data_IF_907007630496
#
_entry.id   IF_907007630496
#
_cell.length_a   1.000
_cell.length_b   1.000
_cell.length_c   1.000
_cell.angle_alpha   90.00
_cell.angle_beta   90.00
_cell.angle_gamma   90.00
#
_symmetry.space_group_name_H-M   'P 1'
#
loop_
_entity.id
_entity.type
_entity.pdbx_description
1 polymer ?
#
# COMPACT_ATOMS: atom_id res chain seq x y z
N UNK A 1 3.98 -10.03 1.38
CA UNK A 1 4.33 -8.89 0.84
C UNK A 1 5.60 -7.87 1.43
N UNK A 2 5.18 -8.05 2.72
CA UNK A 2 6.39 -6.76 3.40
C UNK A 2 7.56 -7.00 3.85
N UNK A 3 7.74 -8.74 3.95
CA UNK A 3 9.47 -8.92 3.76
C UNK A 3 10.07 -9.25 2.32
N UNK A 4 9.04 -9.37 1.35
CA UNK A 4 9.77 -9.10 -0.25
C UNK A 4 10.16 -7.80 -0.41
N UNK A 5 9.09 -6.33 0.10
CA UNK A 5 9.14 -5.34 -0.17
C UNK A 5 10.76 -4.87 0.54
N UNK A 6 11.37 -5.29 1.75
CA UNK A 6 12.04 -5.04 2.96
C UNK A 6 13.49 -6.07 2.01
N UNK A 7 13.46 -7.02 1.23
CA UNK A 7 14.31 -7.61 0.55
C UNK A 7 14.36 -7.01 -1.07
N UNK A 8 13.99 -5.97 -1.61
CA UNK A 8 13.60 -5.50 -3.32
C UNK A 8 13.31 -6.66 -3.69
N UNK A 9 12.39 -7.92 -3.32
CA UNK A 9 12.37 -8.82 -4.14
C UNK A 9 10.86 -8.84 -4.48
N UNK A 10 10.00 -8.04 -4.40
CA UNK A 10 8.56 -8.15 -4.72
C UNK A 10 8.21 -8.18 -6.47
N UNK A 11 7.42 -9.64 -6.62
CA UNK A 11 7.12 -9.48 -8.04
C UNK A 11 5.61 -9.29 -8.00
N UNK A 12 5.40 -8.91 -9.56
CA UNK A 12 4.14 -8.49 -9.71
C UNK A 12 2.58 -9.18 -9.43
N UNK A 13 3.37 -10.64 -9.35
CA UNK A 13 1.77 -11.56 -8.35
C UNK A 13 1.99 -11.06 -7.31
N UNK A 14 2.57 -11.04 -6.31
CA UNK A 14 2.87 -10.67 -5.19
C UNK A 14 1.56 -9.05 -4.61
N UNK A 15 2.31 -8.31 -5.37
CA UNK A 15 1.39 -6.92 -5.64
C UNK A 15 0.26 -7.06 -5.69
N UNK A 16 -0.36 -7.90 -7.28
CA UNK A 16 -1.89 -8.34 -7.50
C UNK A 16 -2.95 -9.25 -6.52
N UNK A 17 -1.76 -9.89 -5.74
CA UNK A 17 -2.45 -10.64 -4.56
C UNK A 17 -3.25 -10.05 -3.68
N UNK A 18 -1.89 -9.05 -3.37
CA UNK A 18 -2.75 -7.80 -1.71
C UNK A 18 -3.87 -7.01 -2.43
N UNK A 19 -3.84 -6.46 -3.79
CA UNK A 19 -4.58 -5.70 -4.30
C UNK A 19 -5.74 -6.50 -4.29
N UNK A 20 -6.11 -7.29 -5.12
CA UNK A 20 -7.18 -8.76 -5.10
C UNK A 20 -7.78 -8.85 -3.99
N UNK A 21 -6.84 -9.24 -3.22
CA UNK A 21 -8.07 -9.49 -1.78
C UNK A 21 -8.04 -8.38 -0.89
N UNK A 22 -7.91 -7.11 -0.80
CA UNK A 22 -8.31 -5.79 -0.60
C UNK A 22 -9.23 -5.50 -1.41
N UNK A 23 -9.69 -5.71 -2.98
CA UNK A 23 -10.77 -4.98 -3.16
C UNK A 23 -11.40 -6.16 -3.37
N UNK A 24 -11.47 -7.29 -3.10
CA UNK A 24 -12.57 -8.39 -2.27
C UNK A 24 -13.24 -8.04 -0.94
N UNK A 25 -12.17 -7.58 -0.36
CA UNK A 25 -12.61 -7.46 0.78
C UNK A 25 -13.14 -6.08 0.69
N UNK A 26 -13.35 -4.78 0.29
CA UNK A 26 -13.89 -3.51 0.14
C UNK A 26 -15.08 -4.43 -0.49
N UNK A 27 -15.22 -4.44 -1.72
CA UNK A 27 -16.58 -4.78 -2.19
C UNK A 27 -17.62 -5.56 -1.16
N UNK A 28 -17.07 -6.46 -0.91
CA UNK A 28 -17.75 -7.41 0.65
C UNK A 28 -18.23 -6.27 1.81
N UNK A 29 -17.29 -5.57 2.43
CA UNK A 29 -18.05 -4.56 3.18
C UNK A 29 -19.24 -3.80 2.70
N UNK A 30 -18.62 -3.39 0.85
CA UNK A 30 -20.15 -2.35 0.41
C UNK A 30 -21.25 -3.01 0.27
N UNK A 31 -21.22 -4.26 0.11
CA UNK A 31 -22.63 -5.07 -0.10
C UNK A 31 -23.23 -5.49 1.32
N UNK A 32 -22.29 -5.57 2.43
CA UNK A 32 -22.86 -5.53 3.36
C UNK A 32 -23.63 -4.41 4.21
N UNK A 33 -22.86 -2.94 3.93
CA UNK A 33 -23.49 -1.47 3.94
C UNK A 33 -24.63 -1.56 3.32
N UNK A 34 -24.91 -2.17 1.94
CA UNK A 34 -26.50 -1.92 1.41
C UNK A 34 -27.07 -2.90 2.37
N UNK A 35 -27.25 -4.00 2.84
CA UNK A 35 -28.19 -4.59 3.70
C UNK A 35 -27.95 -4.04 4.99
N UNK A 36 -27.02 -3.51 5.81
CA UNK A 36 -27.66 -2.37 6.60
C UNK A 36 -28.14 -1.39 6.38
N UNK A 37 -28.43 -0.46 5.28
CA UNK A 37 -29.16 0.53 5.63
C UNK A 37 -30.86 -0.54 5.44
N UNK A 38 -30.80 -1.33 4.97
CA UNK A 38 -32.14 -2.14 4.62
C UNK A 38 -32.87 -2.52 6.20
N UNK A 39 -31.82 -2.62 7.15
CA UNK A 39 -32.05 -3.22 8.47
C UNK A 39 -32.10 -1.81 9.57
N UNK A 40 -31.35 -1.02 8.96
CA UNK A 40 -32.02 1.03 9.60
C UNK A 40 -31.60 0.64 11.17
N UNK A 41 -31.99 0.75 12.04
CA UNK A 41 -31.33 0.84 13.71
C UNK A 41 -30.92 -0.36 14.04
N UNK A 42 -31.27 -1.59 13.76
CA UNK A 42 -31.11 -3.20 14.37
C UNK A 42 -29.90 -3.61 13.50
N UNK A 43 -29.32 -2.89 12.51
CA UNK A 43 -28.08 -2.75 12.01
C UNK A 43 -26.85 -2.27 12.61
N UNK A 44 -27.04 -1.45 13.63
CA UNK A 44 -26.33 -0.73 14.26
C UNK A 44 -24.74 -1.31 14.89
N UNK A 45 -25.27 -2.10 15.69
CA UNK A 45 -23.83 -3.17 15.66
C UNK A 45 -23.12 -3.68 14.82
N UNK A 46 -23.75 -4.14 13.60
CA UNK A 46 -22.72 -4.71 12.54
C UNK A 46 -22.16 -3.64 11.96
N UNK A 47 -23.00 -2.37 11.68
CA UNK A 47 -22.21 -1.40 11.23
C UNK A 47 -21.01 -1.28 11.97
N UNK A 48 -20.99 -0.71 13.30
CA UNK A 48 -19.75 -0.43 14.26
C UNK A 48 -18.43 -1.56 13.90
N UNK A 49 -19.15 -2.81 14.26
CA UNK A 49 -18.03 -3.70 13.72
C UNK A 49 -17.30 -4.11 12.31
N UNK A 50 -18.20 -3.83 11.52
CA UNK A 50 -18.01 -3.58 9.96
C UNK A 50 -16.69 -2.31 9.76
N UNK A 51 -16.94 -1.32 10.22
CA UNK A 51 -16.32 0.17 10.62
C UNK A 51 -14.96 -0.36 11.01
N UNK A 52 -14.84 -1.05 12.40
CA UNK A 52 -14.03 -1.21 12.76
C UNK A 52 -12.85 -2.83 11.92
N UNK A 53 -13.66 -3.42 11.43
CA UNK A 53 -12.75 -4.64 10.40
C UNK A 53 -12.47 -3.55 8.88
N UNK A 54 -13.00 -2.80 9.14
CA UNK A 54 -12.50 -1.97 7.54
C UNK A 54 -11.28 -1.24 8.09
N UNK A 55 -11.28 -0.50 9.13
CA UNK A 55 -10.23 0.60 9.65
C UNK A 55 -9.03 0.33 9.06
N UNK A 56 -8.13 1.04 8.31
CA UNK A 56 -7.10 0.80 7.39
C UNK A 56 -6.91 0.30 6.27
N UNK A 57 -8.14 -0.70 5.99
CA UNK A 57 -8.06 -1.40 4.48
C UNK A 57 -7.97 -0.84 3.25
N UNK A 58 -8.61 -0.01 3.36
CA UNK A 58 -8.38 1.07 1.97
C UNK A 58 -7.46 2.38 1.97
N UNK A 59 -6.70 2.59 3.24
CA UNK A 59 -5.83 3.22 2.92
C UNK A 59 -4.82 1.68 2.68
N UNK A 60 -4.41 1.11 3.43
CA UNK A 60 -3.71 -0.19 2.76
C UNK A 60 -3.86 -0.29 1.25
N UNK A 61 -4.89 -0.61 0.81
CA UNK A 61 -5.05 -0.58 -0.72
C UNK A 61 -4.14 0.67 -1.53
N UNK A 62 -4.76 1.54 -0.89
CA UNK A 62 -4.51 3.01 -1.56
C UNK A 62 -2.83 2.70 -1.49
N UNK A 63 -2.33 2.55 -0.29
CA UNK A 63 -0.96 2.72 -0.43
C UNK A 63 -0.16 1.72 -0.73
N UNK A 64 -0.50 0.51 -0.77
CA UNK A 64 -0.17 -0.61 -2.07
C UNK A 64 0.17 0.39 -3.99
N UNK A 65 -0.94 0.78 -4.16
CA UNK A 65 -0.91 0.73 -5.49
C UNK A 65 -0.15 2.56 -5.94
N UNK A 66 0.05 3.36 -4.67
CA UNK A 66 1.07 4.46 -4.44
C UNK A 66 2.26 3.73 -4.51
N UNK A 67 2.90 2.76 -4.05
CA UNK A 67 4.05 2.35 -4.04
C UNK A 67 4.52 1.61 -5.68
N UNK A 68 3.27 1.26 -6.38
CA UNK A 68 3.72 0.03 -7.87
C UNK A 68 3.68 0.67 -8.78
N UNK A 69 2.40 1.99 -8.94
CA UNK A 69 2.00 2.33 -9.88
C UNK A 69 2.63 3.21 -10.30
N UNK A 70 2.66 3.59 -12.34
CA UNK A 70 3.62 4.63 -12.96
C UNK A 70 2.85 5.92 -13.33
N UNK A 71 3.38 6.75 -12.46
CA UNK A 71 2.23 7.95 -13.01
C UNK A 71 2.53 7.85 -14.65
N UNK A 72 1.89 8.42 -15.40
CA UNK A 72 1.91 9.53 -16.22
C UNK A 72 0.93 10.10 -16.61
N UNK A 73 0.89 10.95 -17.89
CA UNK A 73 -0.12 12.50 -18.24
C UNK A 73 -1.52 12.02 -18.01
N UNK A 74 -1.44 10.32 -18.19
CA UNK A 74 -2.99 10.22 -18.22
C UNK A 74 -3.38 9.19 -17.29
N UNK A 75 -2.75 8.99 -16.35
CA UNK A 75 -2.41 7.68 -15.26
C UNK A 75 -2.08 8.30 -14.30
N UNK A 76 -2.94 8.47 -13.27
CA UNK A 76 -2.85 8.80 -11.68
C UNK A 76 -3.46 7.70 -11.07
N UNK A 77 -2.86 8.35 -9.52
CA UNK A 77 -3.43 7.16 -8.14
C UNK A 77 -5.29 7.01 -8.48
N UNK A 78 -6.08 8.23 -8.64
CA UNK A 78 -7.69 7.68 -8.56
C UNK A 78 -7.98 7.22 -9.67
N UNK A 79 -7.38 7.37 -11.25
CA UNK A 79 -7.87 6.16 -12.45
C UNK A 79 -7.43 4.58 -11.99
N UNK A 80 -6.44 4.69 -11.14
CA UNK A 80 -5.81 3.48 -10.76
C UNK A 80 -6.93 2.35 -9.92
N UNK A 81 -7.40 3.35 -9.03
CA UNK A 81 -7.77 2.99 -7.82
C UNK A 81 -10.05 2.91 -8.60
N UNK A 82 -9.79 3.51 -9.08
CA UNK A 82 -11.31 3.46 -10.22
C UNK A 82 -10.72 2.54 -11.00
N UNK A 83 -9.91 2.33 -11.65
CA UNK A 83 -10.04 1.03 -12.57
C UNK A 83 -10.36 -0.21 -12.01
N UNK A 84 -9.41 -0.45 -10.38
CA UNK A 84 -10.09 -1.83 -9.91
C UNK A 84 -10.91 -1.76 -8.96
N UNK A 85 -11.34 -1.04 -8.87
CA UNK A 85 -12.82 -1.16 -8.72
C UNK A 85 -13.90 -1.55 -9.39
N UNK A 86 -13.95 -0.92 -10.69
CA UNK A 86 -14.78 -1.28 -11.92
C UNK A 86 -14.73 -2.58 -12.71
N UNK A 87 -13.17 -3.24 -12.20
CA UNK A 87 -12.69 -4.91 -13.05
C UNK A 87 -14.45 -5.90 -12.42
N UNK A 88 -14.37 -6.35 -13.36
CA UNK A 88 -15.84 -7.77 -13.36
C UNK A 88 -15.06 -8.42 -12.09
N UNK A 89 -16.02 -9.30 -11.46
CA UNK A 89 -15.33 -10.40 -10.48
C UNK A 89 -14.67 -10.87 -11.21
N UNK A 90 -14.94 -11.53 -12.63
CA UNK A 90 -14.25 -12.82 -13.00
C UNK A 90 -12.82 -12.22 -13.66
N UNK A 91 -12.63 -11.15 -13.52
CA UNK A 91 -11.86 -10.47 -13.89
C UNK A 91 -10.37 -10.01 -13.37
N UNK A 92 -10.95 -9.72 -11.84
CA UNK A 92 -10.33 -9.68 -10.50
C UNK A 92 -10.02 -10.65 -10.18
N UNK A 93 -10.74 -11.61 -10.52
CA UNK A 93 -9.87 -12.82 -9.97
C UNK A 93 -8.91 -13.76 -11.07
N UNK A 94 -8.71 -13.37 -12.22
CA UNK A 94 -7.78 -13.37 -13.30
C UNK A 94 -6.36 -12.05 -12.64
N UNK A 95 -5.36 -12.76 -12.00
CA UNK A 95 -3.88 -12.25 -11.55
C UNK A 95 -3.23 -11.24 -12.68
N UNK A 96 -3.43 -11.65 -14.09
CA UNK A 96 -3.16 -11.35 -15.35
C UNK A 96 -3.96 -9.49 -15.67
N UNK A 97 -5.17 -10.10 -15.74
CA UNK A 97 -6.39 -8.85 -16.16
C UNK A 97 -5.91 -7.94 -14.85
N UNK A 98 -5.65 -7.94 -13.67
CA UNK A 98 -5.55 -7.00 -12.50
C UNK A 98 -3.81 -6.34 -13.01
N UNK A 99 -3.27 -7.11 -13.35
CA UNK A 99 -1.87 -6.62 -13.72
C UNK A 99 -1.91 -5.50 -15.08
N UNK A 100 -2.40 -6.15 -16.09
CA UNK A 100 -2.94 -5.15 -16.80
C UNK A 100 -3.59 -3.97 -16.91
N UNK A 101 -4.81 -4.18 -16.24
CA UNK A 101 -5.68 -3.02 -15.99
C UNK A 101 -4.91 -1.81 -14.81
N UNK A 102 -3.91 -2.78 -14.44
CA UNK A 102 -2.93 -1.59 -13.52
C UNK A 102 -2.11 -0.96 -13.88
N UNK A 103 -1.48 -1.58 -15.01
CA UNK A 103 -0.34 -1.22 -15.98
C UNK A 103 0.92 -1.67 -15.12
N UNK A 104 0.72 -2.53 -14.43
CA UNK A 104 1.90 -3.01 -13.37
C UNK A 104 2.54 -4.18 -14.16
N UNK A 105 4.09 -4.14 -14.30
CA UNK A 105 4.75 -5.13 -15.06
C UNK A 105 4.96 -4.96 -16.93
N UNK A 106 4.31 -3.97 -17.25
CA UNK A 106 4.04 -4.19 -18.96
C UNK A 106 5.17 -4.52 -19.88
N UNK A 107 6.48 -5.30 -19.29
CA UNK A 107 7.10 -6.13 -20.26
C UNK A 107 7.40 -7.45 -19.46
N UNK A 108 6.59 -7.87 -18.50
CA UNK A 108 6.69 -9.30 -18.03
C UNK A 108 5.91 -9.33 -16.57
N UNK A 109 4.81 -10.29 -16.97
CA UNK A 109 3.97 -10.87 -15.45
C UNK A 109 5.00 -11.17 -14.43
N UNK A 110 6.12 -11.35 -14.97
CA UNK A 110 7.15 -12.17 -13.40
C UNK A 110 8.08 -11.11 -13.06
N UNK A 111 8.05 -10.00 -13.80
CA UNK A 111 8.97 -9.18 -13.57
C UNK A 111 9.08 -8.49 -11.98
N UNK A 112 10.20 -8.08 -11.18
CA UNK A 112 10.46 -7.54 -9.66
C UNK A 112 9.88 -5.81 -10.51
N UNK A 113 9.35 -5.85 -9.11
CA UNK A 113 8.60 -4.06 -9.27
C UNK A 113 9.69 -3.76 -7.98
N UNK A 114 10.05 -2.30 -7.49
CA UNK A 114 10.65 -1.72 -6.37
C UNK A 114 10.05 -0.99 -5.56
N UNK A 115 8.98 -1.25 -4.69
CA UNK A 115 8.16 -0.45 -3.54
C UNK A 115 8.74 0.96 -3.71
N UNK A 116 8.23 2.36 -3.56
CA UNK A 116 8.38 3.49 -3.25
C UNK A 116 8.80 4.27 -2.09
N UNK A 117 7.72 3.04 -1.33
CA UNK A 117 7.66 3.49 0.28
C UNK A 117 7.28 4.25 1.01
N UNK A 118 5.96 4.51 0.41
CA UNK A 118 4.82 5.17 0.95
C UNK A 118 4.11 3.96 2.05
N UNK A 119 3.74 2.98 1.95
CA UNK A 119 3.24 2.02 2.94
C UNK A 119 4.33 1.95 4.06
N UNK A 120 4.84 1.92 3.83
CA UNK A 120 6.57 1.78 4.72
C UNK A 120 6.61 2.82 5.71
N UNK A 121 6.31 4.19 5.17
CA UNK A 121 6.70 5.38 5.64
C UNK A 121 5.31 5.75 6.35
N UNK A 122 4.14 4.92 5.93
CA UNK A 122 2.73 5.48 6.78
C UNK A 122 2.57 4.55 7.92
N UNK A 123 3.28 3.72 8.35
CA UNK A 123 3.64 2.71 9.87
C UNK A 123 4.01 4.14 10.34
N UNK A 124 5.02 5.09 9.85
CA UNK A 124 5.95 5.86 11.43
C UNK A 124 4.87 6.47 12.44
N UNK A 125 4.69 6.26 13.48
CA UNK A 125 3.52 7.39 14.17
C UNK A 125 3.59 8.65 13.68
N UNK A 126 2.33 9.41 13.39
CA UNK A 126 2.40 10.51 13.40
C UNK A 126 3.42 11.53 12.05
N UNK A 127 3.49 10.59 11.31
CA UNK A 127 4.58 11.33 10.31
C UNK A 127 3.49 12.00 9.48
N UNK A 128 3.79 13.55 9.24
CA UNK A 128 2.86 14.04 8.07
C UNK A 128 2.82 13.83 6.71
N UNK A 129 1.84 13.63 6.01
CA UNK A 129 1.77 12.73 4.47
C UNK A 129 3.08 13.86 3.76
N UNK A 130 2.68 15.50 3.96
CA UNK A 130 3.93 16.11 3.19
C UNK A 130 5.66 15.73 3.48
N UNK A 131 5.65 15.19 4.63
CA UNK A 131 7.18 14.66 4.85
C UNK A 131 7.22 12.83 4.21
N UNK A 132 6.27 12.52 4.20
CA UNK A 132 5.77 10.91 3.25
C UNK A 132 6.49 10.71 1.90
N UNK A 133 5.83 12.56 1.36
CA UNK A 133 5.97 12.29 -0.43
C UNK A 133 6.95 13.32 -0.42
N UNK A 134 7.50 13.75 0.80
CA UNK A 134 8.97 14.94 0.14
C UNK A 134 9.93 13.40 -0.03
N UNK A 135 9.68 12.49 0.92
CA UNK A 135 11.27 11.66 1.23
C UNK A 135 10.70 10.11 -0.09
N UNK A 136 9.66 10.29 -0.40
CA UNK A 136 9.65 9.43 -1.54
C UNK A 136 10.19 10.11 -2.71
N UNK A 137 9.82 11.38 -3.10
CA UNK A 137 10.38 11.98 -3.96
C UNK A 137 11.82 12.12 -3.73
N UNK A 138 12.64 12.58 -3.15
CA UNK A 138 13.73 12.43 -2.69
C UNK A 138 14.19 10.85 -2.93
N UNK A 139 13.98 9.50 -2.78
CA UNK A 139 14.73 8.80 -2.70
C UNK A 139 14.40 7.43 -3.82
N UNK A 140 13.02 8.04 -4.04
CA UNK A 140 12.31 7.01 -5.65
C UNK A 140 11.58 5.84 -5.03
N UNK A 141 12.91 4.58 -4.13
CA UNK A 141 12.57 3.42 -4.08
C UNK A 141 12.86 3.18 -2.50
N UNK A 142 12.39 2.29 -2.06
CA UNK A 142 12.26 1.90 -0.66
C UNK A 142 13.68 1.12 -0.05
N UNK A 143 14.01 0.49 -1.34
CA UNK A 143 15.97 0.24 -0.56
C UNK A 143 16.22 1.18 -0.38
N UNK A 144 16.21 2.69 -1.25
CA UNK A 144 17.25 3.55 -0.77
C UNK A 144 16.82 4.18 0.03
N UNK A 145 15.47 4.30 0.63
CA UNK A 145 15.10 4.58 1.79
C UNK A 145 15.56 4.42 3.05
N UNK A 146 15.96 2.96 2.94
CA UNK A 146 16.21 1.90 4.00
C UNK A 146 17.57 1.88 3.83
N UNK A 147 18.34 2.07 3.03
CA UNK A 147 20.13 2.44 3.02
C UNK A 147 20.19 3.85 3.21
N UNK A 148 19.13 4.78 3.30
CA UNK A 148 19.82 6.10 4.12
C UNK A 148 19.84 6.25 5.36
N UNK A 149 21.40 7.14 5.32
CA UNK A 149 21.76 7.57 6.64
C UNK A 149 20.93 8.68 6.81
N UNK A 150 20.95 9.22 8.70
CA UNK A 150 20.52 9.99 9.41
C UNK A 150 20.57 11.33 8.43
N UNK A 151 21.65 11.69 8.22
CA UNK A 151 22.40 12.33 7.38
C UNK A 151 21.42 13.18 6.02
N UNK A 152 21.54 11.81 5.24
CA UNK A 152 21.04 12.03 3.80
C UNK A 152 19.06 12.24 4.32
N UNK A 153 18.97 11.79 5.58
CA UNK A 153 17.59 12.11 5.62
C UNK A 153 16.69 13.51 6.00
N UNK A 154 17.88 13.97 6.80
CA UNK A 154 18.17 15.59 6.94
C UNK A 154 18.31 16.54 5.99
N UNK A 155 18.95 16.31 4.80
CA UNK A 155 18.60 17.03 3.57
C UNK A 155 17.26 17.28 3.14
N UNK A 156 16.02 16.38 3.09
CA UNK A 156 15.04 16.39 2.92
C UNK A 156 14.31 17.46 3.82
N UNK A 157 14.00 18.25 2.52
CA UNK A 157 13.20 19.58 3.16
C UNK A 157 11.97 19.51 4.66
N UNK A 158 11.90 19.77 5.36
CA UNK A 158 10.94 19.38 6.78
C UNK A 158 11.34 18.47 7.33
N UNK A 159 12.87 17.29 7.11
CA UNK A 159 13.42 16.42 8.34
C UNK A 159 14.32 16.89 8.69
N UNK A 160 13.81 17.09 10.16
CA UNK A 160 14.82 17.63 11.29
C UNK A 160 15.64 16.24 11.58
N UNK A 161 16.41 16.30 12.75
CA UNK A 161 17.00 15.00 13.18
C UNK A 161 16.08 13.90 13.91
N UNK A 162 15.55 14.39 14.85
CA UNK A 162 14.50 13.79 15.43
C UNK A 162 13.68 12.58 14.84
N UNK A 163 12.95 13.47 13.23
CA UNK A 163 12.45 12.83 12.80
C UNK A 163 12.91 11.67 11.59
N UNK A 164 14.41 12.00 11.20
CA UNK A 164 15.63 10.82 10.43
C UNK A 164 15.36 9.51 11.61
N UNK A 165 15.78 10.22 12.70
CA UNK A 165 15.76 8.89 13.47
C UNK A 165 14.61 7.70 13.75
N UNK A 166 13.35 8.63 14.39
CA UNK A 166 12.36 8.23 14.27
C UNK A 166 12.34 7.29 13.03
N UNK A 167 12.06 7.47 11.44
CA UNK A 167 12.26 7.04 10.65
C UNK A 167 12.95 5.57 10.46
N UNK A 168 13.77 6.61 10.39
CA UNK A 168 15.36 5.27 10.75
C UNK A 168 14.46 3.90 11.62
N UNK A 169 14.44 3.87 12.73
CA UNK A 169 14.41 3.63 13.81
C UNK A 169 13.08 2.26 13.49
N UNK A 170 11.79 3.27 12.76
CA UNK A 170 10.77 2.75 12.67
C UNK A 170 10.92 1.88 11.10
N UNK A 171 11.45 2.29 10.16
CA UNK A 171 11.89 1.43 9.08
C UNK A 171 12.90 -0.14 9.58
N UNK A 172 13.56 0.23 10.52
CA UNK A 172 14.54 -0.78 11.26
C UNK A 172 14.07 -1.84 12.14
N UNK A 173 12.76 -1.53 12.64
CA UNK A 173 11.88 -2.52 13.32
C UNK A 173 11.19 -3.38 12.42
N UNK A 174 10.22 -2.57 11.31
CA UNK A 174 9.99 -3.24 10.51
C UNK A 174 10.23 -4.22 9.78
N UNK A 175 11.75 -3.90 9.18
CA UNK A 175 12.83 -5.01 8.46
C UNK A 175 13.08 -6.15 10.00
N UNK A 176 13.82 -5.91 10.97
CA UNK A 176 13.43 -7.13 12.07
C UNK A 176 12.45 -8.09 11.97
N UNK A 177 11.23 -7.53 12.47
CA UNK A 177 10.03 -8.26 12.01
C UNK A 177 9.73 -9.07 11.23
N UNK A 178 9.87 -8.82 9.72
CA UNK A 178 9.81 -9.24 8.18
C UNK A 178 10.65 -10.62 8.78
N UNK A 179 11.77 -10.27 9.09
CA UNK A 179 12.57 -11.46 9.41
C UNK A 179 12.36 -12.39 10.18
N UNK A 180 11.35 -12.24 11.63
CA UNK A 180 10.88 -12.90 12.67
C UNK A 180 10.22 -13.54 12.11
N UNK A 181 9.46 -13.23 11.32
CA UNK A 181 7.74 -13.56 10.63
C UNK A 181 8.58 -14.82 9.76
N UNK A 182 9.38 -15.28 9.14
CA UNK A 182 10.17 -16.10 8.60
C UNK A 182 10.20 -17.83 9.53
N UNK A 183 10.59 -17.50 10.51
CA UNK A 183 11.14 -18.54 11.46
C UNK A 183 9.99 -18.85 12.61
N UNK A 184 8.42 -18.70 12.51
CA UNK A 184 7.46 -18.94 12.82
C UNK A 184 6.41 -19.29 11.58
#
# INVERSE_FOLDING_TARGET
LVTAEVEDLVAVRDVVAVLQRTEIVVRIAEEIQRYLVELGTDGRLVRLQLRELMAGVEDDRRMVLLDYFQPDATWNLEQAMETLSDLEMEELLEPEAVANALHLGLSDADGNLSPRGYRMLSKVPRLPNELIDALVGRFAKLDKLMRATVTDLTEVEGVDEAWATTIKDALGRIAESSILDRYT
#
